data_IF_191829137259
#
_entry.id   IF_191829137259
#
_cell.length_a   1.000
_cell.length_b   1.000
_cell.length_c   1.000
_cell.angle_alpha   90.00
_cell.angle_beta   90.00
_cell.angle_gamma   90.00
#
_symmetry.space_group_name_H-M   'P 1'
#
loop_
_entity.id
_entity.type
_entity.pdbx_description
1 polymer ?
#
# COMPACT_ATOMS: atom_id res chain seq x y z
N UNK A 1 15.71 8.15 16.06
CA UNK A 1 14.05 8.46 15.69
C UNK A 1 13.85 8.29 14.20
N UNK A 2 13.09 7.35 14.17
CA UNK A 2 12.70 6.81 13.18
C UNK A 2 11.95 7.89 11.91
N UNK A 3 12.45 8.18 10.94
CA UNK A 3 11.85 9.87 10.18
C UNK A 3 10.88 9.08 8.93
N UNK A 4 9.38 9.37 9.38
CA UNK A 4 9.29 8.61 7.89
C UNK A 4 8.61 9.33 7.44
N UNK A 5 9.25 9.17 5.82
CA UNK A 5 8.66 9.91 4.54
C UNK A 5 7.48 9.13 4.01
N UNK A 6 6.10 9.59 4.20
CA UNK A 6 5.01 9.59 3.28
C UNK A 6 4.42 10.05 1.87
N UNK A 7 5.08 9.36 0.79
CA UNK A 7 5.20 10.25 -0.71
C UNK A 7 3.94 9.35 -0.61
N UNK A 8 2.70 9.64 -1.40
CA UNK A 8 1.55 9.46 -1.98
C UNK A 8 1.37 9.79 -3.65
N UNK A 9 1.52 9.07 -4.07
CA UNK A 9 1.26 9.16 -5.79
C UNK A 9 -0.18 10.04 -5.50
N UNK A 10 -0.16 10.92 -5.38
CA UNK A 10 -1.74 11.34 -5.35
C UNK A 10 -2.06 11.80 -6.95
N UNK A 11 -3.21 10.41 -7.46
CA UNK A 11 -4.07 11.10 -9.21
C UNK A 11 -4.41 12.10 -7.96
N UNK A 12 -4.50 13.53 -8.94
CA UNK A 12 -4.86 14.88 -8.42
C UNK A 12 -6.37 15.15 -8.54
N UNK A 13 -7.30 14.54 -7.56
CA UNK A 13 -8.46 14.71 -7.38
C UNK A 13 -8.80 16.21 -7.38
N UNK A 14 -9.16 17.12 -8.74
CA UNK A 14 -10.08 18.07 -8.49
C UNK A 14 -11.11 18.00 -8.29
N UNK A 15 -10.96 18.45 -7.02
CA UNK A 15 -12.28 18.64 -6.44
C UNK A 15 -13.16 20.02 -6.74
N UNK A 16 -13.91 20.21 -8.19
CA UNK A 16 -14.79 20.91 -9.17
C UNK A 16 -16.10 20.49 -8.21
N UNK A 17 -16.11 21.81 -7.33
CA UNK A 17 -17.98 22.08 -6.52
C UNK A 17 -18.74 22.42 -7.36
N UNK A 18 -19.43 21.72 -7.97
CA UNK A 18 -20.81 21.87 -9.19
C UNK A 18 -22.02 21.92 -8.17
N UNK A 19 -22.77 22.81 -7.55
CA UNK A 19 -23.68 23.13 -6.94
C UNK A 19 -24.94 22.67 -7.94
N UNK A 20 -25.73 22.00 -7.48
CA UNK A 20 -26.53 21.02 -8.12
C UNK A 20 -27.80 20.80 -7.44
N UNK A 21 -29.11 22.10 -7.59
CA UNK A 21 -30.23 22.44 -7.36
C UNK A 21 -31.33 21.26 -6.67
N UNK A 22 -31.92 21.54 -5.88
CA UNK A 22 -32.63 20.63 -5.15
C UNK A 22 -33.80 20.46 -5.72
N UNK A 23 -34.38 18.96 -5.92
CA UNK A 23 -35.86 18.71 -6.41
C UNK A 23 -36.28 17.53 -5.15
N UNK A 24 -36.85 17.41 -4.19
CA UNK A 24 -37.40 16.33 -3.50
C UNK A 24 -38.56 15.06 -4.43
N UNK A 25 -38.42 14.32 -4.23
CA UNK A 25 -39.06 13.30 -4.21
C UNK A 25 -39.27 12.43 -2.96
N UNK A 26 -40.25 12.27 -2.25
CA UNK A 26 -41.01 11.90 -0.91
C UNK A 26 -40.75 10.36 -1.61
N UNK A 27 -40.48 9.21 -0.86
CA UNK A 27 -41.96 7.89 -0.73
C UNK A 27 -41.12 6.94 0.07
N UNK A 28 -41.93 6.66 1.18
CA UNK A 28 -41.55 6.56 2.63
C UNK A 28 -41.77 4.99 2.22
N UNK A 29 -41.58 3.99 3.11
CA UNK A 29 -41.30 2.70 3.33
C UNK A 29 -41.11 1.98 4.73
N UNK A 30 -41.24 2.15 5.67
CA UNK A 30 -41.03 1.22 6.72
C UNK A 30 -40.72 0.16 6.68
N UNK A 31 -39.99 -0.46 7.65
CA UNK A 31 -39.62 -1.91 8.41
C UNK A 31 -38.97 -2.56 9.28
N UNK A 32 -38.87 -2.45 10.55
CA UNK A 32 -38.56 -3.04 11.54
C UNK A 32 -37.30 -3.99 12.10
N UNK A 33 -36.70 -3.28 12.57
CA UNK A 33 -35.91 -4.61 13.38
C UNK A 33 -36.62 -5.44 14.51
N UNK A 34 -35.88 -6.39 15.04
CA UNK A 34 -35.66 -6.14 16.12
C UNK A 34 -34.32 -7.30 16.90
N UNK A 35 -33.98 -6.63 17.92
CA UNK A 35 -33.11 -6.95 19.03
C UNK A 35 -32.91 -8.51 19.06
N UNK A 36 -31.31 -8.44 19.63
CA UNK A 36 -31.17 -9.47 20.52
C UNK A 36 -29.83 -8.64 21.79
N UNK A 37 -29.89 -8.69 23.12
CA UNK A 37 -29.03 -8.07 23.99
C UNK A 37 -28.17 -9.45 24.65
N UNK A 38 -27.19 -9.55 24.90
CA UNK A 38 -26.95 -10.44 25.41
C UNK A 38 -25.48 -9.83 26.38
N UNK A 39 -25.77 -9.37 27.23
CA UNK A 39 -25.04 -9.21 28.83
C UNK A 39 -23.83 -10.84 28.82
N UNK A 40 -22.75 -10.47 29.41
CA UNK A 40 -22.02 -11.41 30.09
C UNK A 40 -20.97 -10.82 31.23
N UNK A 41 -21.56 -10.17 31.93
CA UNK A 41 -20.99 -10.85 33.62
C UNK A 41 -19.21 -10.49 33.47
N UNK A 42 -18.65 -9.32 34.41
CA UNK A 42 -17.85 -9.21 35.38
C UNK A 42 -17.39 -10.15 36.15
N UNK A 43 -16.34 -10.70 36.42
CA UNK A 43 -15.58 -11.84 37.20
C UNK A 43 -14.78 -11.13 38.26
N UNK A 44 -14.57 -10.34 38.93
CA UNK A 44 -13.09 -10.04 39.79
C UNK A 44 -12.59 -11.17 40.36
N UNK A 45 -11.38 -11.31 40.68
CA UNK A 45 -10.95 -12.31 41.08
C UNK A 45 -9.58 -12.08 42.15
N UNK A 46 -9.59 -12.02 43.38
CA UNK A 46 -9.28 -11.09 44.74
C UNK A 46 -7.50 -11.48 44.78
N UNK A 47 -6.93 -10.71 44.99
CA UNK A 47 -5.59 -10.40 45.54
C UNK A 47 -4.85 -12.07 46.84
N UNK A 48 -3.99 -12.59 46.79
CA UNK A 48 -3.56 -12.89 48.15
C UNK A 48 -1.95 -12.07 48.27
N UNK A 49 -1.86 -11.11 49.14
CA UNK A 49 -0.10 -11.28 50.04
C UNK A 49 -0.39 -12.18 50.42
N UNK A 50 1.43 -12.36 50.29
CA UNK A 50 2.18 -13.69 51.28
C UNK A 50 3.17 -12.39 51.82
N UNK A 51 3.39 -11.85 53.26
CA UNK A 51 4.90 -11.23 53.45
C UNK A 51 5.43 -12.53 53.83
N UNK A 52 7.02 -12.19 54.15
CA UNK A 52 7.73 -12.60 54.74
C UNK A 52 9.06 -13.03 54.45
N UNK A 53 10.01 -12.79 54.03
CA UNK A 53 11.43 -12.41 55.43
C UNK A 53 12.18 -11.82 54.53
N UNK A 54 12.79 -11.59 55.31
CA UNK A 54 14.47 -10.63 55.70
C UNK A 54 15.86 -11.63 55.26
N UNK A 55 16.65 -11.44 54.83
CA UNK A 55 17.78 -12.17 54.87
C UNK A 55 18.57 -11.46 54.10
N UNK A 56 19.81 -10.15 55.18
CA UNK A 56 20.54 -9.37 54.56
C UNK A 56 21.99 -10.31 54.07
N UNK A 57 22.28 -10.23 53.11
CA UNK A 57 23.81 -10.44 51.96
C UNK A 57 24.51 -9.65 51.50
N UNK A 58 24.96 -8.97 51.95
CA UNK A 58 26.40 -8.58 51.23
C UNK A 58 26.63 -7.58 49.92
N UNK A 59 27.27 -5.96 49.71
CA UNK A 59 27.74 -5.58 48.63
C UNK A 59 28.15 -6.35 48.09
N UNK A 60 27.86 -6.41 46.68
CA UNK A 60 28.55 -7.03 45.22
C UNK A 60 28.07 -5.51 44.31
N UNK A 61 29.37 -4.72 44.45
CA UNK A 61 29.59 -3.42 43.03
C UNK A 61 29.59 -4.33 42.22
N UNK A 62 27.96 -4.55 41.66
CA UNK A 62 27.79 -4.55 40.43
C UNK A 62 27.88 -3.32 39.85
N UNK A 63 29.24 -3.23 38.47
CA UNK A 63 29.62 -1.95 37.52
C UNK A 63 28.31 -2.18 37.08
N UNK A 64 27.54 -0.69 37.10
CA UNK A 64 26.35 -0.92 35.83
C UNK A 64 27.09 -0.25 34.73
N UNK A 65 27.55 -1.27 33.84
CA UNK A 65 28.02 -0.86 32.42
C UNK A 65 26.57 -0.28 31.74
N UNK A 66 26.77 1.50 31.90
CA UNK A 66 25.83 2.11 31.23
C UNK A 66 26.01 1.71 29.81
N UNK A 67 24.99 0.88 28.93
CA UNK A 67 24.61 0.49 27.69
C UNK A 67 23.95 1.70 27.10
N UNK A 68 25.32 2.45 26.50
CA UNK A 68 24.82 3.91 25.77
C UNK A 68 23.90 3.33 24.66
N UNK A 69 22.61 3.75 24.54
CA UNK A 69 21.51 3.13 23.77
C UNK A 69 21.69 3.65 22.62
N UNK A 70 22.76 3.26 21.67
CA UNK A 70 23.05 3.94 20.19
C UNK A 70 22.20 3.71 19.45
N UNK A 71 20.79 4.96 19.42
CA UNK A 71 19.80 4.48 18.34
C UNK A 71 20.51 5.07 17.22
N UNK A 72 20.04 4.42 16.23
CA UNK A 72 20.57 4.65 14.97
C UNK A 72 18.75 5.07 14.48
N UNK A 73 19.23 6.46 13.40
CA UNK A 73 18.19 6.92 12.65
C UNK A 73 18.32 6.31 11.29
N UNK A 74 17.05 5.49 11.05
CA UNK A 74 17.06 4.76 9.57
C UNK A 74 15.46 5.76 9.40
N UNK A 75 15.88 5.81 7.56
CA UNK A 75 14.97 6.83 6.68
C UNK A 75 14.02 5.71 6.08
N UNK A 76 12.43 5.20 6.13
CA UNK A 76 11.75 4.98 5.76
C UNK A 76 10.75 5.59 4.85
N UNK A 77 10.49 5.12 3.61
CA UNK A 77 9.70 5.70 2.53
C UNK A 77 8.66 4.91 2.34
N UNK A 78 7.39 5.44 2.08
CA UNK A 78 5.88 4.33 2.40
C UNK A 78 5.21 5.10 0.47
N UNK A 79 5.47 4.14 -0.24
CA UNK A 79 4.48 4.60 -1.07
C UNK A 79 3.09 4.09 -1.56
N UNK A 80 2.03 3.91 -2.17
CA UNK A 80 1.20 3.25 -2.52
C UNK A 80 0.05 3.08 -3.71
N UNK A 81 -0.82 2.90 -4.32
CA UNK A 81 -1.79 3.00 -5.11
C UNK A 81 -1.03 2.89 -6.51
N UNK A 82 0.42 2.52 -6.87
CA UNK A 82 1.79 3.03 -7.93
C UNK A 82 0.64 2.74 -9.04
N UNK A 83 -0.35 1.85 -9.30
CA UNK A 83 -1.25 1.50 -10.15
C UNK A 83 -0.34 1.27 -11.69
N UNK A 84 1.06 0.50 -11.83
CA UNK A 84 1.84 0.69 -12.82
C UNK A 84 1.62 -0.32 -13.99
N UNK A 85 1.74 0.61 -14.56
CA UNK A 85 1.56 -0.20 -16.42
C UNK A 85 1.99 -0.56 -17.16
N UNK A 86 2.50 -1.98 -17.66
CA UNK A 86 3.65 -2.61 -18.52
C UNK A 86 3.41 -1.88 -19.53
N UNK A 87 4.37 -1.29 -20.84
CA UNK A 87 4.41 -0.55 -21.66
C UNK A 87 4.14 -1.49 -22.92
N UNK A 88 4.59 -2.47 -22.44
CA UNK A 88 4.02 -3.69 -23.74
C UNK A 88 2.63 -4.24 -23.89
N UNK A 89 2.19 -3.49 -22.64
CA UNK A 89 0.40 -3.89 -22.90
C UNK A 89 -0.46 -2.71 -23.36
N UNK A 90 0.29 -1.39 -23.41
CA UNK A 90 -0.20 -0.55 -24.05
C UNK A 90 -0.65 -0.20 -25.68
N UNK A 91 -0.30 -1.26 -26.60
CA UNK A 91 -0.05 -1.35 -27.71
C UNK A 91 0.41 0.20 -28.38
N UNK A 92 1.51 0.06 -27.83
CA UNK A 92 2.35 1.51 -28.53
C UNK A 92 1.15 3.12 -28.23
N UNK A 93 0.94 2.69 -27.04
CA UNK A 93 -0.13 3.81 -27.03
C UNK A 93 -1.27 3.90 -27.78
N UNK A 94 -2.18 3.39 -28.54
CA UNK A 94 -3.12 2.96 -29.10
C UNK A 94 -4.09 3.83 -28.46
N UNK A 95 -5.13 3.99 -29.66
CA UNK A 95 -5.82 5.35 -29.42
C UNK A 95 -7.03 4.40 -27.90
N UNK A 96 -7.20 3.25 -28.10
CA UNK A 96 -7.87 2.41 -27.04
C UNK A 96 -7.26 2.22 -25.91
N UNK A 97 -5.95 2.46 -25.42
CA UNK A 97 -5.13 2.84 -24.47
C UNK A 97 -5.71 3.87 -23.87
N UNK A 98 -5.20 5.12 -24.98
CA UNK A 98 -5.43 6.26 -24.34
C UNK A 98 -7.00 6.45 -23.90
N UNK A 99 -7.68 6.28 -24.72
CA UNK A 99 -9.00 6.21 -24.43
C UNK A 99 -9.51 5.52 -22.91
N UNK A 100 -9.06 4.57 -22.26
CA UNK A 100 -9.56 4.13 -21.07
C UNK A 100 -8.28 5.07 -20.53
N UNK A 101 -6.62 5.51 -20.39
CA UNK A 101 -5.94 5.96 -19.32
C UNK A 101 -6.80 7.24 -19.12
N UNK A 102 -7.60 7.74 -19.94
CA UNK A 102 -8.18 9.28 -19.85
C UNK A 102 -9.17 9.40 -19.02
N UNK A 103 -9.86 7.85 -19.56
CA UNK A 103 -11.63 7.83 -19.02
C UNK A 103 -11.53 7.58 -17.95
N UNK A 104 -10.45 7.32 -17.07
CA UNK A 104 -10.03 6.72 -15.58
C UNK A 104 -10.82 7.09 -14.68
N UNK A 105 -10.71 7.15 -13.72
CA UNK A 105 -11.37 7.78 -12.26
C UNK A 105 -10.28 8.90 -11.70
N UNK A 106 -9.64 9.18 -12.50
CA UNK A 106 -8.08 10.70 -12.07
C UNK A 106 -6.95 10.42 -11.92
N UNK A 107 -6.78 8.66 -12.33
CA UNK A 107 -5.60 8.01 -12.39
C UNK A 107 -4.87 8.55 -13.51
N UNK A 108 -3.42 9.21 -13.48
CA UNK A 108 -2.88 9.89 -14.59
C UNK A 108 -2.51 9.08 -15.55
N UNK A 109 -2.65 7.44 -15.88
CA UNK A 109 -1.85 6.48 -16.75
C UNK A 109 -1.32 6.73 -17.50
N UNK A 110 -1.59 7.64 -18.47
CA UNK A 110 -1.01 7.83 -19.88
C UNK A 110 0.74 8.63 -19.66
N UNK A 111 0.88 8.95 -18.41
CA UNK A 111 1.98 8.86 -17.98
C UNK A 111 2.78 8.40 -16.93
N UNK A 112 1.80 7.33 -16.66
CA UNK A 112 2.41 5.99 -15.72
C UNK A 112 4.34 5.93 -15.90
N UNK A 113 4.41 5.92 -16.85
CA UNK A 113 6.16 5.15 -16.89
C UNK A 113 6.73 6.75 -16.96
N UNK A 114 6.35 7.47 -17.01
CA UNK A 114 7.63 8.71 -16.92
C UNK A 114 7.54 9.37 -15.16
N UNK A 115 6.14 9.09 -14.90
CA UNK A 115 6.22 8.98 -13.24
C UNK A 115 6.83 8.16 -12.35
N UNK A 116 6.96 6.78 -12.79
CA UNK A 116 7.56 5.66 -12.60
C UNK A 116 9.14 6.12 -12.77
N UNK A 117 9.48 6.56 -13.80
CA UNK A 117 11.29 6.70 -13.78
C UNK A 117 11.67 7.63 -12.89
N UNK A 118 10.60 8.69 -12.72
CA UNK A 118 10.98 9.81 -11.89
C UNK A 118 10.67 9.38 -10.39
N UNK A 119 9.71 8.71 -10.07
CA UNK A 119 9.77 8.25 -8.95
C UNK A 119 11.18 7.63 -8.40
N UNK A 120 11.66 6.17 -9.45
CA UNK A 120 12.58 5.66 -9.13
C UNK A 120 14.28 6.52 -8.68
N UNK A 121 14.09 7.76 -9.56
CA UNK A 121 15.26 8.73 -9.55
C UNK A 121 14.83 9.35 -7.93
N UNK A 122 13.94 10.05 -7.71
CA UNK A 122 13.53 10.23 -6.55
C UNK A 122 14.20 9.15 -5.11
N UNK A 123 13.90 7.63 -5.75
CA UNK A 123 14.17 7.00 -4.17
C UNK A 123 15.62 6.85 -4.49
N UNK A 124 16.55 7.04 -5.57
CA UNK A 124 17.73 6.88 -5.66
C UNK A 124 18.76 8.08 -4.53
N UNK A 125 17.87 8.80 -5.47
CA UNK A 125 18.45 10.40 -4.38
C UNK A 125 18.06 10.38 -3.43
N UNK A 126 16.85 10.18 -2.66
CA UNK A 126 15.91 10.10 -1.84
C UNK A 126 17.25 9.28 -0.39
N UNK A 127 17.43 8.03 -0.88
CA UNK A 127 18.83 6.68 -0.51
C UNK A 127 18.19 6.19 0.65
N UNK A 128 16.69 6.30 0.69
CA UNK A 128 16.13 5.34 2.32
C UNK A 128 16.88 3.96 2.68
N UNK A 129 16.63 3.47 4.05
CA UNK A 129 17.39 2.21 4.17
C UNK A 129 16.01 1.52 3.70
N UNK A 130 15.00 1.86 3.72
CA UNK A 130 13.58 0.88 3.18
C UNK A 130 13.12 1.74 2.61
N UNK A 131 12.09 1.09 1.34
CA UNK A 131 11.16 1.68 0.62
C UNK A 131 9.69 0.52 1.26
N UNK A 132 8.85 0.96 1.28
CA UNK A 132 7.52 0.20 1.45
C UNK A 132 6.87 0.16 0.26
N UNK A 133 6.43 -0.50 -0.72
CA UNK A 133 5.04 -0.29 -1.42
C UNK A 133 4.29 -1.21 -0.92
N UNK A 134 3.08 -0.23 -0.64
CA UNK A 134 1.92 -0.75 0.09
C UNK A 134 0.52 -0.66 -0.70
N UNK A 135 0.35 -1.88 -1.10
CA UNK A 135 -0.91 -1.95 -2.33
C UNK A 135 -1.14 -1.66 -3.45
N UNK A 136 -2.04 -2.06 -4.42
CA UNK A 136 -2.45 -1.37 -6.28
C UNK A 136 -0.95 -1.34 -6.95
N UNK A 137 0.20 -2.17 -6.84
CA UNK A 137 1.21 -1.80 -7.42
C UNK A 137 0.55 -2.17 -8.64
N UNK A 138 0.28 -3.03 -9.66
CA UNK A 138 -0.57 -2.52 -10.83
C UNK A 138 -1.66 -2.37 -11.01
N UNK A 139 -1.86 -2.05 -12.38
CA UNK A 139 -3.23 -1.88 -12.93
C UNK A 139 -5.12 -2.48 -12.36
N UNK A 140 -4.28 -3.93 -12.89
CA UNK A 140 -5.33 -4.61 -12.58
C UNK A 140 -4.56 -6.16 -12.71
N UNK A 141 -3.64 -6.23 -12.12
CA UNK A 141 -2.41 -7.55 -11.37
C UNK A 141 -2.06 -7.97 -12.79
N UNK A 142 -2.53 -7.26 -14.13
CA UNK A 142 -1.11 -8.09 -15.23
C UNK A 142 -0.42 -8.61 -14.50
N UNK A 143 0.38 -9.78 -15.16
CA UNK A 143 1.20 -10.56 -14.77
C UNK A 143 2.56 -10.01 -15.36
N UNK A 144 2.49 -9.62 -16.68
CA UNK A 144 3.18 -8.74 -17.61
C UNK A 144 3.86 -7.19 -16.88
N UNK A 145 3.09 -6.55 -16.40
CA UNK A 145 3.04 -5.00 -15.30
C UNK A 145 4.11 -5.65 -13.94
N UNK A 146 3.58 -6.54 -13.15
CA UNK A 146 4.05 -7.45 -11.78
C UNK A 146 5.77 -7.63 -12.86
N UNK A 147 6.16 -8.30 -13.53
CA UNK A 147 7.49 -8.71 -14.37
C UNK A 147 8.28 -7.19 -14.39
N UNK A 148 7.29 -6.47 -14.93
CA UNK A 148 8.37 -5.48 -15.40
C UNK A 148 8.56 -4.67 -14.02
N UNK A 149 7.37 -4.67 -13.27
CA UNK A 149 7.26 -3.32 -12.26
C UNK A 149 8.65 -3.99 -11.13
N UNK A 150 8.86 -5.59 -10.87
CA UNK A 150 9.65 -5.80 -10.24
C UNK A 150 11.39 -5.43 -10.99
N UNK A 151 11.36 -6.29 -11.67
CA UNK A 151 12.56 -5.29 -12.46
C UNK A 151 13.04 -4.30 -12.81
N UNK A 152 12.06 -3.10 -12.53
CA UNK A 152 12.45 -1.68 -11.69
C UNK A 152 13.19 -1.89 -11.00
N UNK A 153 12.05 -2.46 -9.55
CA UNK A 153 12.28 -2.51 -8.24
C UNK A 153 14.15 -3.11 -7.74
N UNK A 154 13.91 -4.15 -8.64
CA UNK A 154 15.32 -4.88 -8.87
C UNK A 154 16.22 -4.11 -8.52
N UNK A 155 16.71 -2.91 -9.65
CA UNK A 155 17.60 -1.24 -9.85
C UNK A 155 17.92 -0.58 -8.73
N UNK A 156 16.68 -0.65 -7.72
CA UNK A 156 16.79 0.00 -6.39
C UNK A 156 17.21 -0.67 -5.47
N UNK A 157 17.08 -2.02 -5.25
CA UNK A 157 17.68 -3.17 -4.51
C UNK A 157 18.98 -3.48 -4.98
N UNK A 158 19.41 -3.21 -6.48
CA UNK A 158 20.82 -3.09 -6.40
C UNK A 158 21.85 -1.76 -6.19
N UNK A 159 21.16 -0.67 -5.92
CA UNK A 159 21.86 0.58 -5.42
C UNK A 159 21.57 0.39 -4.03
N UNK A 160 21.23 -0.45 -2.95
CA UNK A 160 21.33 -0.68 -1.88
C UNK A 160 20.38 -0.32 -0.89
N UNK A 161 19.04 0.03 -1.82
CA UNK A 161 18.12 0.28 -1.20
C UNK A 161 17.14 -1.28 -0.92
N UNK A 162 16.67 -1.34 0.43
CA UNK A 162 15.64 -2.47 0.51
C UNK A 162 14.17 -1.78 0.16
N UNK A 163 13.87 -2.74 -0.56
CA UNK A 163 12.59 -2.76 -0.68
C UNK A 163 11.74 -4.02 -0.35
N UNK A 164 10.44 -3.40 0.17
CA UNK A 164 9.32 -4.32 0.85
C UNK A 164 8.12 -4.14 0.00
N UNK A 165 7.40 -5.21 -0.46
CA UNK A 165 5.86 -4.99 -1.36
C UNK A 165 4.48 -5.76 -0.38
N UNK A 166 3.83 -5.20 -0.41
CA UNK A 166 2.57 -5.92 0.09
C UNK A 166 1.29 -5.45 -1.24
N UNK A 167 0.62 -6.29 -1.63
CA UNK A 167 -0.29 -6.46 -2.63
C UNK A 167 -1.62 -5.84 -2.27
N UNK A 168 -2.20 -5.08 -3.20
CA UNK A 168 -3.42 -4.72 -3.15
C UNK A 168 -4.62 -5.31 -3.53
N UNK A 169 -6.14 -5.21 -3.56
CA UNK A 169 -7.06 -6.02 -4.01
C UNK A 169 -6.64 -5.82 -6.04
N UNK A 170 -6.18 -4.93 -6.12
CA UNK A 170 -5.61 -5.02 -7.82
C UNK A 170 -4.83 -5.88 -7.99
N UNK A 171 -4.22 -6.57 -7.54
CA UNK A 171 -2.92 -7.43 -8.12
C UNK A 171 -3.08 -8.88 -8.25
N UNK A 172 -4.16 -9.31 -7.32
CA UNK A 172 -3.84 -10.37 -7.94
C UNK A 172 -5.25 -11.20 -7.96
N UNK A 173 -5.04 -12.30 -8.83
CA UNK A 173 -5.58 -13.00 -9.85
C UNK A 173 -6.97 -12.10 -10.18
N UNK A 174 -7.08 -10.59 -10.51
CA UNK A 174 -7.61 -9.91 -10.79
C UNK A 174 -8.50 -10.61 -12.30
N UNK A 175 -9.73 -10.96 -12.65
CA UNK A 175 -10.56 -10.99 -13.82
C UNK A 175 -10.23 -9.41 -14.95
N UNK A 176 -9.96 -8.62 -14.12
CA UNK A 176 -10.24 -7.08 -15.67
C UNK A 176 -8.60 -6.78 -15.88
N UNK A 177 -7.63 -8.09 -15.96
CA UNK A 177 -6.37 -7.75 -16.32
C UNK A 177 -6.44 -7.65 -18.00
N UNK A 178 -6.11 -6.70 -18.40
CA UNK A 178 -6.21 -6.60 -19.98
C UNK A 178 -4.88 -5.94 -20.56
N UNK A 179 -4.82 -6.45 -21.89
CA UNK A 179 -3.91 -5.16 -22.80
C UNK A 179 -4.43 -4.52 -23.86
N UNK A 180 -3.86 -3.55 -24.45
CA UNK A 180 -4.50 -2.77 -25.50
C UNK A 180 -4.25 -2.89 -26.62
N UNK A 181 -5.15 -3.03 -27.77
CA UNK A 181 -4.23 -3.17 -29.44
C UNK A 181 -5.32 -2.40 -30.26
N UNK A 182 -4.85 -1.81 -31.45
CA UNK A 182 -5.75 -0.94 -32.07
C UNK A 182 -7.07 -1.91 -32.43
N UNK A 183 -7.62 -2.77 -31.96
CA UNK A 183 -8.62 -3.37 -31.86
C UNK A 183 -9.76 -3.27 -31.17
N UNK A 184 -8.96 -2.70 -30.23
CA UNK A 184 -9.69 -2.40 -28.50
C UNK A 184 -8.87 -3.27 -27.39
N UNK A 185 -9.37 -3.66 -26.21
CA UNK A 185 -9.53 -4.39 -24.99
C UNK A 185 -9.16 -5.85 -25.21
N UNK A 186 -8.34 -6.65 -24.28
CA UNK A 186 -7.90 -7.73 -24.75
C UNK A 186 -7.35 -8.34 -23.55
N UNK A 187 -8.17 -9.38 -22.57
CA UNK A 187 -7.97 -9.92 -21.95
C UNK A 187 -6.56 -10.81 -21.65
N UNK A 188 -5.67 -10.50 -20.61
CA UNK A 188 -4.18 -11.02 -20.58
C UNK A 188 -4.39 -12.00 -19.37
N UNK A 189 -3.03 -12.66 -18.98
CA UNK A 189 -3.15 -13.58 -17.97
C UNK A 189 -2.80 -12.32 -16.21
N UNK A 190 -3.10 -12.70 -15.84
CA UNK A 190 -3.38 -11.64 -13.71
C UNK A 190 -2.26 -12.97 -13.21
N UNK A 191 -1.53 -12.36 -12.20
CA UNK A 191 -1.01 -13.02 -11.24
C UNK A 191 -1.44 -13.46 -9.94
N UNK A 192 -1.01 -15.07 -9.81
CA UNK A 192 -1.74 -15.43 -8.60
C UNK A 192 -1.28 -15.34 -7.45
N UNK A 193 -1.15 -15.35 -6.22
CA UNK A 193 -0.89 -15.18 -5.02
C UNK A 193 0.47 -15.78 -5.10
N UNK A 194 0.52 -17.47 -5.70
CA UNK A 194 1.98 -17.99 -5.53
C UNK A 194 2.51 -17.62 -6.58
N UNK A 195 2.55 -17.31 -7.35
CA UNK A 195 3.55 -16.19 -8.10
C UNK A 195 3.85 -15.12 -7.81
N UNK A 196 3.14 -14.28 -6.83
CA UNK A 196 3.24 -13.11 -6.31
C UNK A 196 4.72 -12.96 -5.25
N UNK A 197 4.59 -14.29 -4.70
CA UNK A 197 5.66 -14.55 -3.41
C UNK A 197 7.36 -15.20 -4.29
N UNK A 198 6.97 -15.56 -5.17
CA UNK A 198 8.29 -16.02 -5.44
C UNK A 198 9.46 -15.04 -6.69
#
# INVERSE_FOLDING_TARGET
>A
MATVLLAALLGGCSFLSKEADATEVSSEAETESPGATQESETETAETEETQESHEAAEDEESGEEETEDHFVEKKIVVATDMHYFAEKLAGNRCDSFVGMARGGDGRVLEYGWEVMDAFLDDMKEEDPDLLILSGDLTLDGEKASHEELAELLEGLSEAGIEVAVIPGNHDINNPDARRYTADGAEKVESITADEFRD
#
